data_IF_211718306902
#
_entry.id   IF_211718306902
#
_cell.length_a   1.000
_cell.length_b   1.000
_cell.length_c   1.000
_cell.angle_alpha   90.00
_cell.angle_beta   90.00
_cell.angle_gamma   90.00
#
_symmetry.space_group_name_H-M   'P 1'
#
loop_
_entity.id
_entity.type
_entity.pdbx_description
1 polymer ?
#
# COMPACT_ATOMS: atom_id res chain seq x y z
N UNK A 1 -24.91 5.45 3.80
CA UNK A 1 -24.86 4.37 4.85
C UNK A 1 -23.97 4.46 6.00
N UNK A 2 -24.17 3.75 7.47
CA UNK A 2 -23.14 4.06 8.20
C UNK A 2 -22.77 2.87 8.11
N UNK A 3 -21.67 2.24 7.36
CA UNK A 3 -20.46 1.15 8.00
C UNK A 3 -20.70 0.55 8.98
N UNK A 4 -21.66 -0.39 9.68
CA UNK A 4 -20.89 -1.00 10.71
C UNK A 4 -19.85 -1.56 10.73
N UNK A 5 -18.83 -1.48 11.41
CA UNK A 5 -17.71 -2.38 11.28
C UNK A 5 -18.09 -3.68 12.02
N UNK A 6 -18.18 -4.71 11.80
CA UNK A 6 -19.02 -6.04 12.55
C UNK A 6 -17.82 -6.95 12.86
N UNK A 7 -18.31 -7.28 14.29
CA UNK A 7 -17.03 -7.98 14.98
C UNK A 7 -16.14 -8.43 14.72
N UNK A 8 -16.16 -9.46 13.63
CA UNK A 8 -15.14 -10.29 13.33
C UNK A 8 -13.91 -9.11 12.44
N UNK A 9 -14.15 -8.29 11.79
CA UNK A 9 -13.59 -7.06 11.37
C UNK A 9 -12.63 -6.82 12.75
N UNK A 10 -13.11 -6.60 13.57
CA UNK A 10 -12.41 -5.62 14.99
C UNK A 10 -11.45 -6.71 15.40
N UNK A 11 -12.13 -7.65 15.61
CA UNK A 11 -11.36 -8.82 15.98
C UNK A 11 -9.88 -8.98 15.33
N UNK A 12 -10.06 -9.13 13.87
CA UNK A 12 -9.01 -8.97 13.37
C UNK A 12 -8.04 -7.92 13.71
N UNK A 13 -8.52 -6.53 13.23
CA UNK A 13 -7.49 -5.73 13.54
C UNK A 13 -7.06 -5.87 14.96
N UNK A 14 -7.77 -6.20 15.71
CA UNK A 14 -6.64 -6.54 17.21
C UNK A 14 -5.99 -7.48 16.98
N UNK A 15 -6.06 -8.53 16.41
CA UNK A 15 -5.29 -9.52 16.27
C UNK A 15 -3.90 -9.00 15.59
N UNK A 16 -3.84 -8.00 15.01
CA UNK A 16 -2.54 -6.95 14.71
C UNK A 16 -2.17 -6.15 15.67
N UNK A 17 -3.08 -6.04 16.39
CA UNK A 17 -2.41 -5.02 17.96
C UNK A 17 -1.51 -5.88 18.14
N UNK A 18 -1.86 -7.51 18.73
CA UNK A 18 -1.37 -8.24 19.52
C UNK A 18 0.10 -8.52 18.74
N UNK A 19 0.25 -8.18 17.62
CA UNK A 19 1.18 -8.97 16.89
C UNK A 19 2.73 -8.60 16.95
N UNK A 20 3.51 -8.69 17.65
CA UNK A 20 5.07 -8.23 17.88
C UNK A 20 5.76 -8.09 17.02
N UNK A 21 6.64 -7.10 16.29
CA UNK A 21 7.79 -6.89 15.48
C UNK A 21 8.55 -7.42 16.00
N UNK A 22 9.78 -7.34 15.45
CA UNK A 22 10.87 -8.22 15.67
C UNK A 22 11.30 -9.17 16.47
N UNK A 23 10.62 -10.73 16.61
CA UNK A 23 10.68 -11.90 16.57
C UNK A 23 11.98 -12.31 16.90
N UNK A 24 12.20 -12.37 15.71
CA UNK A 24 13.97 -12.72 15.52
C UNK A 24 15.07 -11.69 15.66
N UNK A 25 14.60 -10.54 16.28
CA UNK A 25 15.82 -9.75 16.96
C UNK A 25 15.77 -9.17 18.65
N UNK A 26 16.73 -8.71 19.34
CA UNK A 26 16.58 -8.13 20.36
C UNK A 26 15.35 -7.10 20.00
N UNK A 27 14.39 -7.40 21.40
CA UNK A 27 13.75 -6.15 21.47
C UNK A 27 13.40 -5.24 22.47
N UNK A 28 14.16 -4.00 22.31
CA UNK A 28 14.59 -2.92 23.35
C UNK A 28 13.01 -2.22 23.36
N UNK A 29 11.95 -2.20 22.50
CA UNK A 29 11.19 -1.19 22.45
C UNK A 29 9.54 -2.12 21.87
N UNK A 30 8.37 -2.31 22.77
CA UNK A 30 7.51 -2.76 22.14
C UNK A 30 6.81 -2.24 20.82
N UNK A 31 6.93 -2.50 19.92
CA UNK A 31 6.27 -2.32 17.99
C UNK A 31 5.69 -3.47 17.73
N UNK A 32 4.23 -3.16 17.08
CA UNK A 32 3.32 -3.98 16.73
C UNK A 32 3.39 -3.48 15.38
N UNK A 33 2.57 -4.70 14.52
CA UNK A 33 2.43 -4.64 13.44
C UNK A 33 1.12 -3.23 12.81
N UNK A 34 0.08 -3.49 13.89
CA UNK A 34 -0.71 -2.23 13.77
C UNK A 34 0.30 -0.51 14.04
N UNK A 35 1.15 -0.71 14.79
CA UNK A 35 2.03 0.91 14.86
C UNK A 35 2.65 1.10 13.84
N UNK A 36 3.20 0.07 13.15
CA UNK A 36 3.75 -0.12 11.76
C UNK A 36 3.39 0.68 10.58
N UNK A 37 1.94 0.09 10.30
CA UNK A 37 1.09 0.74 9.67
C UNK A 37 0.48 1.70 9.81
N UNK A 38 0.08 2.08 11.01
CA UNK A 38 -0.39 3.80 11.59
C UNK A 38 0.55 4.54 11.24
N UNK A 39 2.28 4.27 11.36
CA UNK A 39 3.33 5.54 11.58
C UNK A 39 3.29 5.34 9.58
N UNK A 40 2.86 4.12 8.76
CA UNK A 40 2.76 4.38 7.21
C UNK A 40 1.83 5.06 6.91
N UNK A 41 0.65 5.54 7.50
CA UNK A 41 -0.53 6.08 7.39
C UNK A 41 -0.20 7.88 7.68
N UNK A 42 0.39 7.67 8.53
CA UNK A 42 0.67 9.47 8.95
C UNK A 42 1.98 9.81 8.06
N UNK A 43 3.02 9.09 7.93
CA UNK A 43 4.04 9.14 6.70
C UNK A 43 3.63 9.60 5.16
N UNK A 44 2.36 8.90 4.86
CA UNK A 44 1.91 9.02 3.49
C UNK A 44 1.44 10.31 3.32
N UNK A 45 0.23 10.41 4.70
CA UNK A 45 -0.37 11.71 4.70
C UNK A 45 0.85 12.91 4.70
N UNK A 46 1.45 13.57 5.46
CA UNK A 46 2.61 13.60 5.61
C UNK A 46 3.53 14.42 4.00
N UNK A 47 3.97 13.28 3.23
CA UNK A 47 4.23 13.38 2.28
C UNK A 47 3.27 13.81 0.93
N UNK A 48 1.79 13.42 1.21
CA UNK A 48 0.56 14.01 -0.06
C UNK A 48 0.34 14.89 0.51
N UNK A 49 0.44 15.39 1.47
CA UNK A 49 0.59 17.38 1.76
C UNK A 49 1.64 18.16 1.41
N UNK A 50 2.64 17.51 1.47
CA UNK A 50 3.85 18.17 0.55
C UNK A 50 3.76 18.38 -0.69
N UNK A 51 3.24 16.88 -1.72
CA UNK A 51 3.23 17.16 -2.85
C UNK A 51 1.98 17.81 -3.43
N UNK A 52 0.93 18.21 -2.33
CA UNK A 52 -0.04 19.03 -2.44
C UNK A 52 0.54 20.12 -2.66
N UNK A 53 1.28 20.74 -2.11
CA UNK A 53 1.91 22.12 -1.83
C UNK A 53 2.67 22.44 -2.52
N UNK A 54 3.65 21.61 -2.97
CA UNK A 54 5.10 21.80 -3.76
C UNK A 54 4.94 21.80 -5.42
N UNK A 55 3.56 20.63 -5.91
CA UNK A 55 3.73 20.53 -7.06
C UNK A 55 2.21 20.86 -7.49
N UNK A 56 1.98 21.01 -6.92
CA UNK A 56 -0.21 21.71 -7.56
C UNK A 56 -0.86 20.32 -8.16
N UNK A 57 -0.08 19.08 -7.33
CA UNK A 57 -0.75 17.54 -7.68
C UNK A 57 -1.87 17.45 -6.85
N UNK A 58 -3.02 16.97 -7.87
CA UNK A 58 -4.16 16.39 -6.92
C UNK A 58 -3.76 15.01 -6.59
N UNK A 59 -4.24 14.81 -5.31
CA UNK A 59 -4.43 13.39 -4.57
C UNK A 59 -5.47 12.85 -4.20
N UNK A 60 -5.76 11.56 -4.63
CA UNK A 60 -6.73 10.96 -4.14
C UNK A 60 -6.55 9.94 -3.16
N UNK A 61 -7.13 10.61 -2.05
CA UNK A 61 -6.71 10.72 -0.60
C UNK A 61 -7.44 9.01 -0.18
N UNK A 62 -8.72 8.89 -0.91
CA UNK A 62 -9.15 7.54 -0.86
C UNK A 62 -8.45 6.71 -1.26
N UNK A 63 -7.81 6.65 -2.58
CA UNK A 63 -7.22 5.37 -2.65
C UNK A 63 -5.84 5.42 -1.65
N UNK A 64 -5.48 6.66 -0.89
CA UNK A 64 -4.05 6.38 -0.29
C UNK A 64 -4.51 5.33 0.72
N UNK A 65 -5.86 5.86 1.43
CA UNK A 65 -6.15 5.20 2.34
C UNK A 65 -6.67 3.64 2.18
N UNK A 66 -7.10 3.39 1.37
CA UNK A 66 -7.73 2.09 0.89
C UNK A 66 -6.55 1.38 0.48
N UNK A 67 -5.55 1.62 -0.04
CA UNK A 67 -3.98 0.85 -0.64
C UNK A 67 -3.18 0.12 0.73
N UNK A 68 -3.36 2.08 1.34
CA UNK A 68 -2.39 1.01 2.62
C UNK A 68 -3.53 0.44 3.94
N UNK A 69 -4.62 0.59 3.43
CA UNK A 69 -5.76 -0.50 4.18
C UNK A 69 -5.56 -1.91 4.17
N UNK A 70 -5.61 -1.77 3.03
CA UNK A 70 -5.34 -3.42 1.78
C UNK A 70 -3.85 -4.44 2.06
N UNK A 71 -3.02 -3.49 2.13
CA UNK A 71 -1.66 -3.72 2.50
C UNK A 71 -1.89 -4.66 3.77
N UNK A 72 -2.45 -3.76 4.94
CA UNK A 72 -2.53 -4.21 5.94
C UNK A 72 -3.26 -5.46 6.38
N UNK A 73 -4.40 -5.75 5.62
CA UNK A 73 -5.66 -6.74 5.53
C UNK A 73 -4.69 -7.64 4.81
N UNK A 74 -3.80 -7.66 3.93
CA UNK A 74 -2.85 -8.40 3.83
C UNK A 74 -2.37 -9.12 4.84
N UNK A 75 -1.22 -8.47 5.42
CA UNK A 75 -0.33 -8.44 6.33
C UNK A 75 -0.53 -9.19 6.99
N UNK A 76 -2.24 -9.03 7.67
CA UNK A 76 -3.10 -9.90 8.63
C UNK A 76 -3.00 -11.14 8.59
N UNK A 77 -3.57 -11.60 7.60
CA UNK A 77 -3.30 -12.85 6.54
C UNK A 77 -2.40 -13.14 6.60
N UNK A 78 -1.46 -13.08 6.22
CA UNK A 78 0.62 -13.32 5.48
C UNK A 78 1.34 -13.46 6.91
N UNK A 79 0.67 -13.66 8.35
CA UNK A 79 1.66 -12.83 9.78
C UNK A 79 2.61 -14.20 9.67
N UNK A 80 3.05 -15.29 9.44
CA UNK A 80 4.14 -16.14 9.44
C UNK A 80 4.86 -16.12 8.63
N UNK A 81 4.48 -15.14 7.37
CA UNK A 81 5.61 -15.56 6.09
C UNK A 81 6.17 -14.52 6.46
N UNK A 82 7.53 -15.63 6.24
CA UNK A 82 8.77 -14.92 6.28
C UNK A 82 9.31 -14.03 5.52
N UNK A 83 10.05 -13.14 5.11
CA UNK A 83 9.82 -12.00 4.57
C UNK A 83 10.29 -12.58 2.84
N UNK A 84 11.86 -13.34 3.22
CA UNK A 84 12.63 -14.31 2.16
C UNK A 84 11.52 -14.81 1.34
N UNK A 85 10.76 -16.18 1.86
CA UNK A 85 10.13 -16.40 1.17
C UNK A 85 8.92 -15.79 0.27
N UNK A 86 8.39 -14.73 1.28
CA UNK A 86 7.63 -13.95 0.75
C UNK A 86 8.11 -13.23 -0.97
N UNK A 87 9.27 -12.94 -0.89
CA UNK A 87 9.83 -12.31 -1.98
C UNK A 87 10.59 -13.51 -2.89
N UNK A 88 10.68 -14.76 -2.57
CA UNK A 88 10.90 -15.62 -3.69
C UNK A 88 9.25 -16.01 -3.98
N UNK A 89 8.04 -16.18 -3.43
CA UNK A 89 6.70 -16.11 -3.37
C UNK A 89 6.92 -15.23 -4.89
N UNK A 90 6.94 -14.33 -4.88
CA UNK A 90 6.50 -12.97 -5.38
C UNK A 90 7.64 -13.21 -6.91
N UNK A 91 8.75 -14.23 -7.06
CA UNK A 91 9.75 -14.48 -8.34
C UNK A 91 8.67 -15.22 -9.33
N UNK A 92 7.75 -16.03 -8.89
CA UNK A 92 6.98 -16.59 -9.50
C UNK A 92 5.82 -16.44 -9.33
N UNK A 93 4.76 -16.15 -10.88
CA UNK A 93 3.97 -14.79 -10.83
C UNK A 93 2.28 -15.87 -10.10
N UNK A 94 3.08 -17.26 -11.35
CA UNK A 94 1.68 -18.18 -10.49
C UNK A 94 1.62 -18.71 -9.30
N UNK A 95 2.55 -18.78 -8.27
CA UNK A 95 2.67 -18.81 -7.12
C UNK A 95 2.36 -17.67 -5.91
N UNK A 96 2.32 -16.67 -7.10
CA UNK A 96 1.90 -15.66 -6.20
C UNK A 96 0.56 -15.32 -6.85
N UNK A 97 0.04 -15.18 -7.41
CA UNK A 97 -1.21 -15.68 -7.89
C UNK A 97 -1.84 -16.66 -6.90
N UNK A 98 -1.85 -17.31 -6.92
CA UNK A 98 -2.53 -19.20 -5.90
C UNK A 98 -2.18 -18.41 -4.65
N UNK A 99 -1.18 -17.51 -4.07
CA UNK A 99 -1.00 -16.88 -2.55
C UNK A 99 -2.05 -15.58 -2.46
N UNK A 100 -2.81 -14.42 -3.29
CA UNK A 100 -2.96 -13.97 -3.59
C UNK A 100 -4.83 -14.23 -3.60
N UNK A 101 -4.99 -15.26 -3.91
CA UNK A 101 -6.19 -15.75 -3.84
C UNK A 101 -6.59 -16.17 -2.91
N UNK A 102 -5.79 -17.10 -2.41
CA UNK A 102 -5.63 -17.81 -0.95
C UNK A 102 -6.00 -16.89 0.03
N UNK A 103 -5.47 -15.51 -0.11
CA UNK A 103 -5.45 -14.30 1.03
C UNK A 103 -7.13 -13.90 0.92
N UNK A 104 -7.32 -13.71 -0.66
CA UNK A 104 -9.02 -13.26 -0.66
C UNK A 104 -9.65 -14.51 -0.06
N UNK A 105 -9.62 -15.23 -0.43
CA UNK A 105 -10.78 -16.27 0.31
C UNK A 105 -10.63 -16.26 2.02
N UNK A 106 -9.65 -16.21 2.48
CA UNK A 106 -9.53 -16.18 4.18
C UNK A 106 -10.22 -15.05 4.41
N UNK A 107 -10.05 -13.90 4.05
CA UNK A 107 -10.61 -12.67 4.43
C UNK A 107 -12.12 -12.58 3.93
N UNK A 108 -12.40 -12.68 2.70
CA UNK A 108 -14.21 -12.89 2.39
C UNK A 108 -14.76 -12.77 3.07
N UNK A 109 -14.99 -13.49 4.14
CA UNK A 109 -15.86 -14.15 5.30
C UNK A 109 -16.00 -12.63 6.35
N UNK A 110 -14.89 -12.39 6.28
CA UNK A 110 -14.69 -11.17 7.36
C UNK A 110 -15.24 -9.60 6.86
N UNK A 111 -14.95 -9.39 5.35
CA UNK A 111 -15.19 -8.17 4.98
C UNK A 111 -16.48 -8.20 3.74
N UNK A 112 -16.67 -9.50 3.40
CA UNK A 112 -18.20 -9.71 2.68
C UNK A 112 -19.29 -8.25 3.31
N UNK A 113 -18.94 -8.18 4.71
CA UNK A 113 -20.11 -6.97 5.17
C UNK A 113 -20.06 -5.71 4.87
N UNK A 114 -18.85 -5.46 4.55
CA UNK A 114 -18.63 -3.86 4.00
C UNK A 114 -18.97 -3.46 2.87
N UNK A 115 -19.18 -4.38 1.83
CA UNK A 115 -20.34 -4.09 0.56
C UNK A 115 -19.43 -4.45 -0.15
N UNK A 116 -20.39 -5.10 -1.55
CA UNK A 116 -19.61 -5.96 -2.28
C UNK A 116 -18.32 -4.94 -3.24
N UNK A 117 -19.13 -3.88 -3.41
CA UNK A 117 -17.82 -2.82 -4.24
C UNK A 117 -16.59 -2.72 -3.50
N UNK A 118 -16.66 -2.70 -2.24
CA UNK A 118 -15.26 -2.63 -1.53
C UNK A 118 -13.98 -4.18 -1.46
N UNK A 119 -15.44 -5.54 -1.52
CA UNK A 119 -14.42 -6.74 -1.78
C UNK A 119 -14.22 -6.89 -3.42
N UNK A 120 -14.31 -6.18 -4.19
CA UNK A 120 -14.12 -6.16 -5.31
C UNK A 120 -12.92 -5.26 -5.64
N UNK A 121 -12.83 -3.87 -5.30
CA UNK A 121 -11.88 -2.92 -5.08
C UNK A 121 -9.93 -3.95 -4.48
N UNK A 122 -10.75 -4.27 -3.26
CA UNK A 122 -9.36 -5.53 -2.28
C UNK A 122 -8.94 -5.98 -3.46
N UNK A 123 -10.01 -7.24 -4.28
CA UNK A 123 -9.58 -8.10 -4.93
C UNK A 123 -8.56 -7.55 -5.96
N UNK A 124 -9.62 -6.54 -6.87
CA UNK A 124 -8.35 -6.23 -7.84
C UNK A 124 -6.80 -5.33 -7.38
N UNK A 125 -7.02 -4.96 -6.14
CA UNK A 125 -6.10 -4.34 -5.77
C UNK A 125 -4.56 -5.40 -5.52
N UNK A 126 -5.16 -6.63 -5.00
CA UNK A 126 -3.98 -7.77 -4.59
C UNK A 126 -3.84 -8.08 -5.76
N UNK A 127 -4.70 -8.84 -6.90
CA UNK A 127 -4.32 -9.08 -8.09
C UNK A 127 -3.80 -8.33 -9.16
N UNK A 128 -3.73 -7.00 -8.95
CA UNK A 128 -3.20 -5.69 -9.99
C UNK A 128 -1.86 -6.24 -9.40
N UNK A 129 -1.46 -6.11 -8.52
CA UNK A 129 -0.12 -6.24 -7.52
C UNK A 129 0.83 -7.24 -7.92
N UNK A 130 0.39 -8.14 -8.13
CA UNK A 130 0.73 -9.13 -8.87
C UNK A 130 1.56 -9.17 -10.37
N UNK A 131 1.16 -8.09 -11.04
CA UNK A 131 1.17 -7.70 -12.20
C UNK A 131 2.73 -7.03 -12.20
N UNK A 132 2.62 -5.85 -11.49
CA UNK A 132 3.93 -4.86 -11.60
C UNK A 132 4.84 -4.33 -10.63
N UNK A 133 4.71 -4.96 -9.67
CA UNK A 133 5.74 -4.77 -8.59
C UNK A 133 7.29 -5.53 -8.70
N UNK A 134 7.51 -6.55 -10.05
CA UNK A 134 8.38 -7.39 -10.27
C UNK A 134 9.40 -6.28 -10.96
N UNK A 135 9.19 -5.40 -10.63
CA UNK A 135 10.67 -4.11 -10.68
C UNK A 135 10.83 -3.45 -9.64
N UNK A 136 11.92 -4.33 -8.76
CA UNK A 136 12.28 -3.87 -7.75
C UNK A 136 12.99 -2.77 -8.12
N UNK A 137 13.04 -1.39 -7.08
CA UNK A 137 14.04 -0.27 -8.02
C UNK A 137 15.34 -0.52 -8.02
N UNK A 138 15.76 -0.67 -9.37
CA UNK A 138 17.22 -0.21 -9.58
C UNK A 138 17.42 0.75 -9.38
N UNK A 139 18.55 0.57 -8.01
CA UNK A 139 19.49 1.81 -7.64
C UNK A 139 20.17 2.53 -8.96
N UNK A 140 19.28 4.03 -8.90
CA UNK A 140 20.05 4.59 -10.24
C UNK A 140 19.67 4.86 -11.82
N UNK A 141 18.61 5.52 -11.28
CA UNK A 141 18.55 6.51 -12.27
C UNK A 141 17.86 7.71 -12.25
N UNK A 142 18.66 9.19 -12.07
CA UNK A 142 17.99 10.30 -12.50
C UNK A 142 17.04 10.11 -13.70
N UNK A 143 16.25 11.05 -13.23
CA UNK A 143 14.55 11.29 -14.33
C UNK A 143 14.79 13.40 -14.15
N UNK A 144 15.12 13.71 -15.26
CA UNK A 144 15.14 14.62 -15.85
C UNK A 144 13.20 15.26 -15.78
N UNK A 145 13.56 16.46 -15.61
CA UNK A 145 11.99 17.26 -15.56
C UNK A 145 12.51 17.52 -17.24
N UNK A 146 11.45 16.91 -17.82
CA UNK A 146 10.52 17.64 -19.19
C UNK A 146 9.94 18.13 -19.10
N UNK A 147 9.83 19.70 -19.79
CA UNK A 147 9.01 20.47 -19.76
C UNK A 147 7.41 20.25 -20.67
N UNK A 148 6.39 20.86 -19.89
CA UNK A 148 5.27 20.31 -20.56
C UNK A 148 4.98 21.56 -22.13
N UNK A 149 4.56 21.09 -22.92
CA UNK A 149 4.09 21.83 -23.69
C UNK A 149 2.81 22.53 -23.69
N UNK A 150 3.05 24.11 -23.65
CA UNK A 150 1.67 24.96 -23.63
C UNK A 150 0.56 24.24 -24.81
N UNK A 151 -0.22 24.45 -24.77
CA UNK A 151 -1.55 25.32 -25.64
C UNK A 151 -2.94 24.13 -26.10
N UNK A 152 -3.50 24.69 -25.67
CA UNK A 152 -5.06 24.70 -26.69
C UNK A 152 -5.67 23.02 -27.87
N UNK A 153 -6.58 22.65 -27.16
CA UNK A 153 -7.91 23.02 -28.46
C UNK A 153 -9.17 22.02 -27.69
N UNK A 154 -10.55 22.32 -27.95
CA UNK A 154 -11.49 21.79 -27.67
C UNK A 154 -12.29 20.89 -28.69
N UNK A 155 -12.21 19.27 -28.03
CA UNK A 155 -12.87 18.49 -28.46
C UNK A 155 -13.37 17.60 -27.32
N UNK A 156 -14.71 17.30 -27.49
CA UNK A 156 -15.18 16.46 -26.27
C UNK A 156 -14.87 14.65 -26.42
N UNK A 157 -14.46 14.31 -27.60
CA UNK A 157 -13.44 13.16 -27.26
C UNK A 157 -11.95 13.09 -26.48
N UNK A 158 -11.44 14.30 -26.53
CA UNK A 158 -10.26 14.60 -25.64
C UNK A 158 -10.86 14.65 -24.13
N UNK A 159 -12.08 14.68 -23.67
CA UNK A 159 -12.27 14.58 -22.00
C UNK A 159 -12.37 13.35 -21.76
N UNK A 160 -12.25 12.43 -22.36
CA UNK A 160 -12.35 11.28 -21.90
C UNK A 160 -11.23 10.30 -21.83
N UNK A 161 -10.35 10.83 -22.83
CA UNK A 161 -8.69 10.35 -23.00
C UNK A 161 -7.91 11.66 -21.57
N UNK A 162 -8.17 12.78 -21.24
CA UNK A 162 -7.69 13.37 -20.73
C UNK A 162 -8.06 13.07 -19.51
N UNK A 163 -9.08 12.55 -18.78
CA UNK A 163 -9.78 11.98 -17.91
C UNK A 163 -9.20 10.73 -17.45
N UNK A 164 -8.96 10.30 -18.27
CA UNK A 164 -7.93 8.61 -18.44
C UNK A 164 -6.11 8.95 -18.05
N UNK A 165 -5.74 9.95 -18.47
CA UNK A 165 -5.00 10.18 -18.82
C UNK A 165 -4.24 10.89 -17.12
N UNK A 166 -5.38 11.43 -16.72
CA UNK A 166 -5.26 12.14 -15.58
C UNK A 166 -5.22 11.70 -14.30
N UNK A 167 -6.52 10.37 -14.52
CA UNK A 167 -6.42 8.97 -13.43
C UNK A 167 -4.84 8.21 -13.48
N UNK A 168 -4.79 7.97 -14.59
CA UNK A 168 -3.30 7.26 -14.34
C UNK A 168 -2.64 7.94 -13.55
N UNK A 169 -2.11 9.15 -14.01
CA UNK A 169 -1.26 9.99 -13.74
C UNK A 169 -1.29 10.08 -11.84
N UNK A 170 -2.61 10.47 -11.63
CA UNK A 170 -2.84 10.46 -10.16
C UNK A 170 -2.59 9.27 -9.59
N UNK A 171 -3.21 7.72 -9.87
CA UNK A 171 -2.72 6.79 -9.36
C UNK A 171 -0.91 6.01 -9.30
N UNK A 172 -0.07 6.98 -10.35
CA UNK A 172 1.04 6.72 -10.24
C UNK A 172 1.77 7.25 -8.71
N UNK A 173 1.15 8.85 -8.72
CA UNK A 173 1.48 9.08 -7.60
C UNK A 173 1.25 8.62 -6.62
N UNK A 174 0.24 8.53 -6.17
CA UNK A 174 -0.30 7.97 -5.21
C UNK A 174 0.12 6.51 -4.65
N UNK A 175 0.72 5.53 -5.15
CA UNK A 175 1.75 4.91 -5.54
C UNK A 175 3.20 4.77 -5.46
N UNK A 176 3.30 6.20 -6.05
CA UNK A 176 4.84 6.50 -5.34
C UNK A 176 4.77 7.13 -3.89
N UNK A 177 3.69 7.97 -3.36
CA UNK A 177 3.97 8.06 -1.81
C UNK A 177 3.98 7.04 -0.75
N UNK A 178 2.77 6.00 -1.00
CA UNK A 178 2.67 5.01 -0.17
C UNK A 178 4.23 3.77 -0.18
N UNK A 179 4.62 3.92 -1.32
CA UNK A 179 5.77 3.38 -1.31
C UNK A 179 6.64 4.31 -0.74
N UNK A 180 7.56 5.32 -1.15
CA UNK A 180 7.76 6.15 0.19
C UNK A 180 7.57 6.20 1.31
N UNK A 181 6.52 6.31 1.63
CA UNK A 181 6.29 6.20 3.11
C UNK A 181 6.57 4.65 3.97
N UNK A 182 6.18 3.62 2.83
CA UNK A 182 6.73 1.85 3.59
C UNK A 182 8.14 1.92 3.25
N UNK A 183 9.01 2.82 2.41
CA UNK A 183 10.53 2.67 2.62
C UNK A 183 11.26 3.57 3.87
N UNK A 184 10.57 4.79 4.45
CA UNK A 184 10.49 5.50 5.13
C UNK A 184 10.92 5.13 6.79
N UNK A 185 9.65 4.34 6.53
CA UNK A 185 9.63 3.46 7.86
C UNK A 185 10.47 2.39 8.18
N UNK A 186 10.19 1.32 7.27
CA UNK A 186 11.23 0.48 7.28
C UNK A 186 12.77 0.72 7.77
N UNK A 187 13.44 1.98 6.62
CA UNK A 187 14.72 2.51 7.28
C UNK A 187 14.60 2.86 8.78
N UNK A 188 13.56 3.54 9.09
CA UNK A 188 13.40 3.96 11.00
C UNK A 188 13.54 3.00 11.91
N UNK A 189 13.03 1.99 11.33
CA UNK A 189 12.46 0.76 11.91
C UNK A 189 14.27 0.20 12.62
N UNK A 190 14.82 0.27 11.23
CA UNK A 190 16.01 -0.68 11.12
C UNK A 190 17.21 0.23 11.30
N UNK A 191 17.01 1.31 11.44
CA UNK A 191 17.75 2.27 12.09
C UNK A 191 17.88 2.54 13.59
N UNK A 192 16.72 2.29 14.27
CA UNK A 192 16.56 1.82 16.13
C UNK A 192 16.96 -0.11 15.97
N UNK A 193 16.57 -0.43 15.65
CA UNK A 193 17.22 -1.79 16.17
C UNK A 193 18.95 -1.43 15.59
N UNK A 194 19.41 -1.24 14.85
CA UNK A 194 20.58 -0.70 14.58
C UNK A 194 21.96 -0.15 15.97
N UNK A 195 20.75 0.28 16.27
CA UNK A 195 21.19 1.11 17.66
C UNK A 195 21.16 0.59 18.76
N UNK A 196 20.14 -0.37 18.88
CA UNK A 196 20.54 -1.27 19.90
C UNK A 196 21.16 -3.19 19.94
N UNK A 197 21.64 -3.20 18.60
CA UNK A 197 22.61 -3.99 18.29
C UNK A 197 23.41 -3.64 17.17
N UNK A 198 24.76 -2.61 18.06
CA UNK A 198 25.86 -2.74 17.32
C UNK A 198 26.62 -3.50 16.68
#
# INVERSE_FOLDING_TARGET
MIVTAKKPLLLKIYEAAGMQRWNDQIRTIEITELDKQAHKMIAAYVLGKCEQGCGNKEIDWIEIIEAGFFEYLQRIILTDLKPPLFYELKQNREKYFQLNQWVYERIYPVIKDLGQDFCVRFRNYIMGNSVQEGAGLKRGEEFSVGEFPDGIVKNTKNKEKFATDKKFYIKDINKKIIGAAHFYITKWEFNIIQRFNP
#
